data_IF_308536978913
#
_entry.id   IF_308536978913
#
_cell.length_a   1.000
_cell.length_b   1.000
_cell.length_c   1.000
_cell.angle_alpha   90.00
_cell.angle_beta   90.00
_cell.angle_gamma   90.00
#
_symmetry.space_group_name_H-M   'P 1'
#
loop_
_entity.id
_entity.type
_entity.pdbx_description
1 polymer ?
2 polymer ?
3 non-polymer ?
#
loop_
_entity_poly.entity_id
_entity_poly.type
_entity_poly.pdbx_seq_one_letter_code
_entity_poly.pdbx_strand_id
2 'polydeoxyribonucleotide' '(DG)(DA)(DT)(DA)(DT)(DC)' ?
#
# COMPACT_ATOMS: atom_id res chain seq x y z
N UNK A 1 -2.85 5.25 0.53
CA UNK A 1 -3.21 4.88 -0.88
C UNK A 1 -2.14 4.09 -1.62
N UNK A 2 -0.92 4.09 -1.14
CA UNK A 2 0.12 3.31 -1.91
C UNK A 2 -0.11 1.78 -1.77
N UNK A 3 0.36 1.04 -2.76
CA UNK A 3 0.20 -0.45 -2.66
C UNK A 3 1.58 -1.06 -2.74
N UNK A 4 2.21 -1.02 -1.59
CA UNK A 4 3.60 -1.55 -1.46
C UNK A 4 3.49 -2.74 -0.46
N UNK A 5 4.82 -1.87 3.12
CA UNK A 5 4.24 -3.21 2.82
C UNK A 5 2.70 -3.28 2.73
N UNK A 6 2.01 -2.28 3.23
CA UNK A 6 0.50 -2.31 3.16
C UNK A 6 -0.05 -1.95 1.76
N UNK A 7 -1.24 -2.45 1.46
CA UNK A 7 -1.82 -2.11 0.11
C UNK A 7 -3.21 -1.51 0.25
N UNK A 8 -3.17 -0.24 0.51
CA UNK A 8 -4.43 0.55 0.70
C UNK A 8 -4.44 1.57 -0.47
X LIG D 1 -2.58 5.69 3.15
X LIG D 1 -2.24 6.68 2.32
X LIG D 1 -1.60 7.83 2.81
X LIG D 1 -1.33 7.95 4.12
X LIG D 1 -1.40 7.09 6.30
X LIG D 1 -1.76 6.06 7.17
X LIG D 1 -2.40 4.91 6.71
X LIG D 1 -2.67 4.78 5.33
X LIG D 1 -2.31 5.81 4.45
X LIG D 1 -1.68 6.96 4.94
X LIG D 1 -2.57 6.50 0.89
X LIG D 1 -2.58 7.47 0.11
X LIG D 1 -1.33 8.62 2.14
X LIG D 1 -0.91 7.97 6.68
X LIG D 1 -1.55 6.17 8.22
X LIG D 1 -2.65 4.12 7.38
X LIG D 1 -2.94 3.83 4.93
X LIG E 1 6.21 0.47 3.32
X LIG E 1 6.02 -0.27 4.42
X LIG E 1 6.32 0.24 5.69
X LIG E 1 6.80 1.49 5.83
X LIG E 1 7.48 3.52 4.86
X LIG E 1 7.68 4.31 3.73
X LIG E 1 7.38 3.81 2.44
X LIG E 1 6.88 2.51 2.32
X LIG E 1 6.69 1.72 3.46
X LIG E 1 6.98 2.23 4.71
X LIG E 1 5.50 -1.64 4.25
X LIG E 1 5.68 -2.50 5.13
X LIG E 1 6.17 -0.34 6.56
X LIG E 1 7.70 3.91 5.83
X LIG E 1 8.05 5.30 3.85
X LIG E 1 7.47 4.44 1.60
X LIG E 1 6.86 2.05 1.35
#
# INVERSE_FOLDING_TARGET
SAXVSAXV
QUI N1 C2 C3 N4 C5 C6 C7 C8 C9 C10 C O1 H3 H5 H6 H7 H8
QUI N1 C2 C3 N4 C5 C6 C7 C8 C9 C10 C O1 H3 H5 H6 H7 H8
#
